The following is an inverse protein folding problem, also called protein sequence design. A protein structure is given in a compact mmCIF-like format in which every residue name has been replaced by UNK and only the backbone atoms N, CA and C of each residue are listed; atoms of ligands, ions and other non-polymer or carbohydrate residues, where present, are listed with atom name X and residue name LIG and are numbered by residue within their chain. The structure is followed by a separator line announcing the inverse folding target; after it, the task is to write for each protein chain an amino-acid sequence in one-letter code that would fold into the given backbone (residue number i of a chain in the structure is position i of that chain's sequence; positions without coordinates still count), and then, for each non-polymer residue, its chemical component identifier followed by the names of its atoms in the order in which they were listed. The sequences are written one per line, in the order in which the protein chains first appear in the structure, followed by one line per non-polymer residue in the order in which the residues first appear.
data_IF_985716309035
#
_entry.id   IF_985716309035
#
_cell.length_a   1.000
_cell.length_b   1.000
_cell.length_c   1.000
_cell.angle_alpha   90.00
_cell.angle_beta   90.00
_cell.angle_gamma   90.00
#
_symmetry.space_group_name_H-M   'P 1'
#
loop_
_entity.id
_entity.type
_entity.pdbx_description
1 polymer ?
#
# COMPACT_ATOMS: atom_id res chain seq x y z
N UNK A 1 -29.08 -14.68 12.19
CA UNK A 1 -28.88 -15.51 11.20
C UNK A 1 -27.37 -15.17 10.72
N UNK A 2 -26.77 -16.43 10.76
CA UNK A 2 -25.79 -16.06 9.98
C UNK A 2 -25.50 -16.45 9.13
N UNK A 3 -25.06 -14.88 7.89
CA UNK A 3 -24.76 -15.62 6.69
C UNK A 3 -23.32 -16.10 6.89
N UNK A 4 -22.91 -17.18 6.22
CA UNK A 4 -21.49 -18.03 6.56
C UNK A 4 -21.10 -17.24 5.20
N UNK A 5 -20.08 -16.28 5.58
CA UNK A 5 -18.83 -15.82 5.02
C UNK A 5 -18.48 -16.57 4.43
N UNK A 6 -18.34 -17.15 2.68
CA UNK A 6 -17.45 -17.35 2.25
C UNK A 6 -17.27 -16.69 1.23
N UNK A 7 -16.62 -16.33 0.50
CA UNK A 7 -15.82 -15.87 -0.95
C UNK A 7 -16.42 -17.06 -1.68
N UNK A 8 -17.14 -16.59 -2.87
CA UNK A 8 -17.21 -17.36 -3.60
C UNK A 8 -15.85 -18.29 -4.60
N UNK A 9 -15.54 -19.12 -5.48
CA UNK A 9 -14.65 -19.91 -5.55
C UNK A 9 -13.64 -18.82 -6.41
N UNK A 10 -14.57 -18.21 -7.32
CA UNK A 10 -13.99 -16.69 -8.21
C UNK A 10 -12.53 -15.43 -7.27
N UNK A 11 -13.65 -15.44 -5.95
CA UNK A 11 -13.45 -14.19 -5.04
C UNK A 11 -11.95 -14.55 -4.42
N UNK A 12 -12.35 -16.41 -4.33
CA UNK A 12 -11.22 -17.13 -3.52
C UNK A 12 -9.67 -16.99 -4.31
N UNK A 13 -9.89 -17.23 -5.86
CA UNK A 13 -9.11 -17.32 -6.54
C UNK A 13 -8.31 -16.01 -6.68
N UNK A 14 -9.07 -14.81 -6.94
CA UNK A 14 -8.53 -13.32 -6.71
C UNK A 14 -7.39 -13.01 -5.60
N UNK A 15 -8.11 -13.44 -4.39
CA UNK A 15 -7.42 -13.35 -2.98
C UNK A 15 -6.02 -13.91 -3.36
N UNK A 16 -6.03 -14.86 -3.38
CA UNK A 16 -4.84 -16.27 -4.11
C UNK A 16 -3.71 -15.24 -4.90
N UNK A 17 -4.16 -14.86 -6.20
CA UNK A 17 -4.00 -14.23 -7.30
C UNK A 17 -3.19 -13.16 -6.75
N UNK A 18 -3.84 -12.26 -5.78
CA UNK A 18 -3.66 -10.89 -4.90
C UNK A 18 -2.12 -11.34 -4.49
N UNK A 19 -2.14 -12.35 -3.42
CA UNK A 19 -1.03 -12.92 -2.17
C UNK A 19 0.16 -13.31 -2.85
N UNK A 20 -0.17 -13.89 -4.23
CA UNK A 20 1.02 -14.12 -4.79
C UNK A 20 1.89 -13.04 -6.01
N UNK A 21 0.94 -12.59 -6.52
CA UNK A 21 1.78 -11.23 -6.90
C UNK A 21 2.45 -10.21 -6.05
N UNK A 22 2.25 -10.23 -4.64
CA UNK A 22 2.67 -9.08 -4.16
C UNK A 22 3.90 -9.82 -3.02
N UNK A 23 4.41 -11.41 -3.24
CA UNK A 23 4.77 -12.07 -2.85
C UNK A 23 4.65 -12.30 -1.16
N UNK A 24 3.09 -12.12 -1.10
CA UNK A 24 2.48 -13.00 0.73
C UNK A 24 2.70 -14.58 0.21
N UNK A 25 3.36 -15.17 1.24
CA UNK A 25 3.16 -16.52 1.67
C UNK A 25 1.42 -17.00 2.08
N UNK A 26 1.27 -17.98 1.53
CA UNK A 26 -0.33 -18.03 1.91
C UNK A 26 -0.45 -18.62 3.13
N UNK A 27 0.64 -19.23 3.80
CA UNK A 27 1.27 -19.79 4.91
C UNK A 27 1.01 -18.90 6.60
N UNK A 28 1.26 -17.10 5.94
CA UNK A 28 1.16 -16.52 6.92
C UNK A 28 0.03 -15.55 6.79
N UNK A 29 -1.32 -16.04 5.92
CA UNK A 29 -2.85 -15.39 5.94
C UNK A 29 -2.80 -16.52 7.65
N UNK A 30 -4.03 -15.13 8.22
CA UNK A 30 -5.03 -15.53 9.42
C UNK A 30 -6.25 -15.92 9.33
N UNK A 31 -6.38 -17.21 8.97
CA UNK A 31 -8.19 -17.10 8.42
C UNK A 31 -9.35 -16.80 9.32
N UNK A 32 -8.59 -15.84 10.65
CA UNK A 32 -10.23 -15.04 11.35
C UNK A 32 -9.22 -14.27 12.22
N UNK A 33 -9.53 -12.61 11.92
CA UNK A 33 -9.03 -11.51 12.65
C UNK A 33 -10.41 -11.35 12.99
N UNK A 34 -10.41 -10.94 14.28
CA UNK A 34 -11.35 -9.82 15.08
C UNK A 34 -10.71 -8.88 16.61
N UNK A 35 -11.05 -7.63 15.65
CA UNK A 35 -10.53 -6.57 17.08
C UNK A 35 -10.93 -7.35 18.53
N UNK A 36 -9.86 -6.93 19.04
CA UNK A 36 -10.50 -7.09 20.79
C UNK A 36 -10.28 -6.13 21.85
N UNK A 37 -10.14 -4.55 21.10
CA UNK A 37 -10.53 -3.48 21.76
C UNK A 37 -10.93 -2.29 21.32
N UNK A 38 -10.58 -1.09 21.76
CA UNK A 38 -11.30 0.18 21.10
C UNK A 38 -10.42 0.79 20.25
N UNK A 39 -8.86 0.39 20.49
CA UNK A 39 -7.95 0.47 19.47
C UNK A 39 -6.95 -0.89 18.48
N UNK A 40 -7.06 -0.94 17.78
CA UNK A 40 -5.89 -1.95 17.41
C UNK A 40 -5.27 -1.69 16.23
N UNK A 41 -4.45 -1.99 15.87
CA UNK A 41 -3.28 -1.74 15.01
C UNK A 41 -2.69 -3.02 14.22
N UNK A 42 -2.37 -2.44 12.69
CA UNK A 42 -1.54 -3.13 12.02
C UNK A 42 -0.49 -2.13 11.96
N UNK A 43 0.69 -2.89 12.41
CA UNK A 43 1.35 -1.69 12.19
C UNK A 43 3.23 -2.54 12.24
N UNK A 44 4.09 -2.46 11.91
CA UNK A 44 5.44 -2.73 11.83
C UNK A 44 6.27 -2.23 12.55
N UNK A 45 6.24 -1.10 13.47
CA UNK A 45 6.52 -0.30 14.64
C UNK A 45 6.93 -1.27 15.89
N UNK A 46 8.03 -1.39 16.56
CA UNK A 46 8.94 -2.06 17.38
C UNK A 46 7.75 -1.21 18.42
N UNK A 47 7.18 -2.41 19.90
CA UNK A 47 6.39 -2.08 20.88
C UNK A 47 5.11 -1.84 20.30
N UNK A 48 4.63 -2.04 19.16
CA UNK A 48 3.15 -1.42 18.88
C UNK A 48 2.39 -3.07 18.98
N UNK A 49 1.61 -3.39 19.63
CA UNK A 49 0.92 -4.80 19.41
C UNK A 49 0.07 -4.60 18.00
N UNK A 50 0.69 -5.63 17.35
CA UNK A 50 0.04 -5.71 15.47
C UNK A 50 -1.31 -6.36 16.14
N UNK A 51 -2.21 -6.34 15.58
CA UNK A 51 -3.17 -7.50 15.65
C UNK A 51 -2.85 -8.81 14.48
N UNK A 52 -1.95 -8.28 13.41
CA UNK A 52 -1.79 -9.37 12.20
C UNK A 52 -0.29 -9.05 12.21
N UNK A 53 0.79 -9.92 12.33
CA UNK A 53 2.04 -10.01 12.45
C UNK A 53 2.36 -9.86 11.21
N UNK A 54 3.32 -8.48 10.75
CA UNK A 54 3.65 -7.64 9.80
C UNK A 54 5.04 -8.33 8.73
N UNK A 55 4.45 -9.36 7.82
CA UNK A 55 5.53 -9.83 7.04
C UNK A 55 6.17 -8.92 6.25
N UNK A 56 7.47 -8.45 6.58
CA UNK A 56 8.43 -8.03 5.41
C UNK A 56 8.53 -8.39 4.14
N UNK A 57 8.57 -7.30 2.81
CA UNK A 57 8.60 -7.61 1.46
C UNK A 57 10.05 -6.64 1.09
N UNK A 58 10.62 -6.80 0.12
CA UNK A 58 11.83 -6.34 -0.22
C UNK A 58 10.97 -5.71 -1.28
N UNK A 59 10.97 -4.21 -1.67
CA UNK A 59 10.82 -4.06 -3.09
C UNK A 59 11.97 -3.17 -3.53
N UNK A 60 12.40 -3.67 -5.03
CA UNK A 60 13.87 -2.98 -5.22
C UNK A 60 13.21 -2.27 -6.66
N UNK A 61 12.11 -1.60 -7.38
CA UNK A 61 12.12 -0.70 -8.29
C UNK A 61 10.87 0.07 -7.97
N UNK A 62 11.37 0.92 -8.78
CA UNK A 62 9.76 1.96 -8.92
C UNK A 62 8.78 1.43 -9.59
N UNK A 63 8.78 0.69 -10.11
CA UNK A 63 8.33 -0.21 -11.12
C UNK A 63 7.22 -1.45 -10.13
N UNK A 64 8.36 -1.81 -9.87
CA UNK A 64 7.42 -2.80 -8.63
C UNK A 64 6.72 -2.12 -7.60
N UNK A 65 7.21 -1.04 -6.88
CA UNK A 65 6.13 -0.27 -5.99
C UNK A 65 4.47 0.28 -6.51
N UNK A 66 4.85 0.92 -8.54
CA UNK A 66 4.06 1.58 -8.61
C UNK A 66 2.86 0.08 -8.98
N UNK A 67 3.25 -0.54 -9.49
CA UNK A 67 2.34 -2.15 -9.59
C UNK A 67 1.79 -2.71 -8.31
N UNK A 68 2.03 -2.45 -7.06
CA UNK A 68 1.56 -2.90 -5.95
C UNK A 68 0.57 -1.75 -5.87
N UNK A 69 0.96 -0.54 -5.65
CA UNK A 69 0.03 0.69 -6.21
C UNK A 69 -1.40 1.03 -6.25
N UNK A 70 -1.40 -0.29 -7.68
CA UNK A 70 -2.13 -0.33 -8.40
C UNK A 70 -2.67 1.01 -9.51
N UNK A 71 -1.98 1.81 -9.92
CA UNK A 71 -2.11 2.66 -10.77
C UNK A 71 -0.91 2.61 -12.06
N UNK A 72 -1.53 1.91 -13.06
CA UNK A 72 -0.90 1.42 -14.31
C UNK A 72 -1.08 2.87 -14.55
N UNK A 73 0.01 2.90 -15.63
CA UNK A 73 0.01 4.17 -17.08
C UNK A 73 -0.99 3.94 -17.87
N UNK A 74 -1.14 2.88 -18.56
CA UNK A 74 -2.55 2.26 -19.41
C UNK A 74 -3.54 3.03 -19.12
N UNK A 75 -3.93 2.71 -17.65
CA UNK A 75 -5.07 4.16 -17.30
C UNK A 75 -4.54 5.39 -17.67
N UNK A 76 -4.12 5.95 -17.12
CA UNK A 76 -3.71 7.34 -18.29
C UNK A 76 -3.86 7.47 -19.62
N UNK A 77 -3.06 6.78 -20.05
CA UNK A 77 -3.01 6.82 -21.82
C UNK A 77 -4.68 6.15 -22.51
N UNK A 78 -5.19 5.27 -21.55
CA UNK A 78 -6.46 4.58 -22.03
C UNK A 78 -7.52 6.42 -21.91
N UNK A 79 -7.01 7.43 -20.96
CA UNK A 79 -8.12 8.21 -20.11
C UNK A 79 -9.09 7.70 -19.03
N UNK A 80 -8.58 6.36 -18.76
CA UNK A 80 -9.70 5.60 -17.65
C UNK A 80 -9.52 6.81 -16.25
N UNK A 81 -8.18 6.85 -15.91
CA UNK A 81 -7.93 7.72 -14.63
C UNK A 81 -7.28 9.84 -15.47
N UNK A 82 -7.79 10.50 -14.63
CA UNK A 82 -7.29 11.63 -14.47
C UNK A 82 -5.87 11.89 -14.59
N UNK A 83 -5.17 12.71 -14.56
CA UNK A 83 -3.76 13.07 -13.72
C UNK A 83 -3.53 13.94 -12.68
N UNK A 84 -4.47 13.52 -11.40
CA UNK A 84 -4.49 14.44 -10.69
C UNK A 84 -3.34 14.80 -9.68
N UNK A 85 -2.24 14.38 -10.00
CA UNK A 85 -1.16 14.56 -9.12
C UNK A 85 0.18 15.19 -10.18
N UNK A 86 -0.07 16.07 -11.32
CA UNK A 86 0.94 16.76 -11.81
C UNK A 86 1.58 18.09 -11.54
N UNK A 87 2.64 18.05 -9.92
CA UNK A 87 3.55 19.55 -10.15
C UNK A 87 4.07 18.98 -11.93
N UNK A 88 4.39 20.47 -12.41
CA UNK A 88 5.26 20.80 -13.42
C UNK A 88 6.51 20.76 -12.79
N UNK A 89 7.32 19.19 -12.70
CA UNK A 89 8.35 19.80 -12.07
C UNK A 89 9.67 19.85 -13.37
N UNK A 90 10.64 21.05 -13.04
CA UNK A 90 11.75 20.66 -13.54
C UNK A 90 12.49 19.47 -14.58
N UNK A 91 12.85 19.36 -15.51
CA UNK A 91 13.33 17.74 -16.05
C UNK A 91 14.59 18.13 -14.83
N UNK A 92 14.84 16.76 -14.55
CA UNK A 92 15.90 16.16 -13.76
C UNK A 92 17.28 16.31 -14.43
N UNK A 93 18.28 17.06 -13.76
CA UNK A 93 19.82 17.23 -14.35
C UNK A 93 20.20 15.76 -14.26
N UNK A 94 20.25 14.69 -15.29
CA UNK A 94 20.93 13.67 -15.02
C UNK A 94 22.84 13.70 -14.17
N UNK A 95 23.31 15.01 -14.33
CA UNK A 95 24.49 15.36 -14.04
C UNK A 95 24.91 15.08 -12.45
N UNK A 96 23.61 15.01 -11.80
CA UNK A 96 23.33 15.13 -10.21
C UNK A 96 23.25 13.83 -9.83
N UNK A 97 22.63 12.69 -10.84
CA UNK A 97 22.52 11.17 -10.09
C UNK A 97 23.87 11.12 -9.69
N UNK A 98 23.62 10.35 -8.66
CA UNK A 98 24.39 9.73 -7.99
C UNK A 98 24.78 10.64 -6.56
N UNK A 99 24.47 11.84 -6.11
CA UNK A 99 24.32 13.05 -5.45
C UNK A 99 23.51 12.32 -4.46
N UNK A 100 24.03 12.58 -2.91
CA UNK A 100 23.63 12.10 -1.51
C UNK A 100 22.48 12.91 -1.38
N UNK A 101 21.47 12.97 -0.74
CA UNK A 101 20.26 14.02 -0.24
C UNK A 101 21.03 15.11 0.55
N UNK A 102 22.51 15.39 1.18
CA UNK A 102 22.60 16.44 1.96
C UNK A 102 24.09 17.24 1.05
N UNK A 103 23.73 16.79 -0.14
CA UNK A 103 24.46 17.66 -1.43
C UNK A 103 23.60 18.05 -2.91
N UNK A 104 21.98 18.27 -2.23
CA UNK A 104 21.45 18.50 -3.42
C UNK A 104 20.65 19.60 -2.35
N UNK A 105 19.96 20.51 -3.24
CA UNK A 105 19.63 22.15 -2.43
C UNK A 105 18.43 21.24 -2.13
N UNK A 106 17.75 22.25 -1.00
CA UNK A 106 15.65 21.68 -0.41
C UNK A 106 15.59 21.84 -1.27
N UNK A 107 15.08 22.82 -2.33
CA UNK A 107 14.31 22.68 -3.19
C UNK A 107 14.57 21.45 -4.08
N UNK A 108 15.72 20.78 -4.55
CA UNK A 108 15.65 19.68 -5.39
C UNK A 108 15.51 18.24 -4.95
N UNK A 109 15.97 18.15 -3.59
CA UNK A 109 14.93 17.30 -2.73
C UNK A 109 13.64 17.15 -2.47
N UNK A 110 12.98 18.43 -2.14
CA UNK A 110 11.50 18.48 -2.10
C UNK A 110 10.93 17.80 -3.67
N UNK A 111 11.55 18.12 -4.58
CA UNK A 111 11.34 17.90 -6.32
C UNK A 111 11.47 16.44 -6.19
N UNK A 112 12.57 15.63 -6.05
CA UNK A 112 12.75 14.75 -6.04
C UNK A 112 11.46 14.02 -5.27
N UNK A 113 11.45 14.51 -4.00
CA UNK A 113 10.17 13.62 -3.30
C UNK A 113 8.24 13.82 -3.89
N UNK A 114 8.41 14.88 -4.24
CA UNK A 114 7.29 15.16 -5.38
C UNK A 114 7.13 14.11 -6.45
N UNK A 115 8.37 14.35 -7.66
CA UNK A 115 8.56 12.97 -8.54
C UNK A 115 8.01 11.65 -8.25
N UNK A 116 8.45 11.06 -6.99
CA UNK A 116 8.15 10.05 -6.32
C UNK A 116 6.91 9.92 -6.31
N UNK A 117 6.32 10.73 -5.93
CA UNK A 117 4.55 10.73 -5.19
C UNK A 117 4.34 10.43 -6.93
N UNK A 118 4.41 11.72 -7.91
CA UNK A 118 3.70 11.10 -9.19
C UNK A 118 4.32 10.12 -9.73
N UNK A 119 5.40 9.81 -9.61
CA UNK A 119 5.54 8.05 -10.29
C UNK A 119 4.34 7.11 -9.85
N UNK A 120 4.60 6.65 -8.53
CA UNK A 120 3.61 5.92 -7.76
C UNK A 120 2.17 6.03 -7.63
N UNK A 121 1.91 7.73 -7.94
CA UNK A 121 0.74 7.28 -7.52
C UNK A 121 0.05 8.67 -9.09
N UNK A 122 0.84 8.83 -9.97
CA UNK A 122 0.01 9.64 -10.99
C UNK A 122 0.58 8.75 -12.18
N UNK A 123 0.58 9.64 -13.31
CA UNK A 123 1.60 9.19 -14.58
C UNK A 123 2.66 9.33 -14.55
N UNK A 124 3.35 8.26 -15.01
CA UNK A 124 5.00 8.12 -13.91
C UNK A 124 5.90 8.68 -15.79
N UNK A 125 5.13 8.92 -16.91
CA UNK A 125 5.84 9.42 -17.78
C UNK A 125 5.74 10.90 -17.70
N UNK A 126 5.17 11.44 -16.92
CA UNK A 126 5.64 12.81 -16.32
C UNK A 126 6.97 13.24 -15.96
N UNK A 127 7.22 12.63 -14.87
CA UNK A 127 8.74 12.36 -13.98
C UNK A 127 9.59 11.38 -14.35
N UNK A 128 9.65 10.76 -15.31
CA UNK A 128 10.35 9.65 -16.05
C UNK A 128 12.45 10.27 -16.00
N UNK A 129 12.15 11.67 -15.96
CA UNK A 129 13.54 12.12 -15.88
C UNK A 129 14.34 11.60 -14.41
N UNK A 130 13.42 11.53 -13.48
CA UNK A 130 13.80 11.48 -12.18
C UNK A 130 14.14 10.01 -11.57
N UNK A 131 13.37 8.90 -11.96
CA UNK A 131 13.64 7.80 -12.07
C UNK A 131 15.29 7.12 -11.26
N UNK A 132 16.24 7.49 -12.05
CA UNK A 132 17.09 6.97 -11.15
C UNK A 132 17.64 7.73 -10.20
N UNK A 133 17.53 8.56 -10.17
CA UNK A 133 17.92 9.50 -8.26
C UNK A 133 16.78 9.11 -7.52
N UNK A 134 15.43 9.16 -7.74
CA UNK A 134 15.05 8.20 -6.61
C UNK A 134 14.92 6.76 -6.65
N UNK A 135 15.60 6.20 -7.50
CA UNK A 135 15.87 4.76 -7.53
C UNK A 135 16.88 5.05 -6.27
N UNK A 136 18.17 5.36 -6.44
CA UNK A 136 19.55 5.11 -5.64
C UNK A 136 19.15 5.89 -4.41
N UNK A 137 17.92 6.85 -4.24
CA UNK A 137 17.22 7.72 -2.62
C UNK A 137 16.85 6.44 -2.21
N UNK A 138 15.67 5.86 -2.44
CA UNK A 138 14.60 5.16 -1.69
C UNK A 138 15.05 3.71 -2.15
N UNK A 139 15.87 2.77 -3.11
CA UNK A 139 15.32 1.97 -2.94
C UNK A 139 16.73 0.93 -2.86
N UNK A 140 16.71 -0.20 -2.80
CA UNK A 140 15.72 -1.36 -2.04
C UNK A 140 14.89 -0.36 -0.94
N UNK A 141 13.83 -0.54 -0.92
CA UNK A 141 13.17 -0.41 0.53
C UNK A 141 11.93 -1.54 0.54
N UNK A 142 11.73 -1.61 2.05
CA UNK A 142 10.93 -2.77 2.64
C UNK A 142 9.18 -2.12 2.97
N UNK A 143 8.37 -3.07 2.36
CA UNK A 143 7.16 -2.62 3.01
C UNK A 143 6.56 -3.80 3.69
N UNK A 144 5.49 -3.47 4.76
CA UNK A 144 4.62 -4.00 5.53
C UNK A 144 3.75 -4.81 4.28
N UNK A 145 3.19 -6.20 5.13
CA UNK A 145 2.35 -6.51 4.38
C UNK A 145 1.61 -7.48 5.67
N UNK A 146 -0.17 -7.47 5.26
CA UNK A 146 -0.43 -8.20 6.26
C UNK A 146 -1.98 -8.97 5.58
N UNK A 147 -1.98 -9.97 5.92
CA UNK A 147 -3.23 -10.73 5.12
C UNK A 147 -3.78 -11.35 6.13
N UNK A 148 -5.37 -11.87 5.99
CA UNK A 148 -6.37 -12.39 6.60
C UNK A 148 -7.26 -12.82 5.62
N UNK A 149 -7.87 -13.91 5.96
CA UNK A 149 -9.19 -14.29 4.95
C UNK A 149 -10.45 -13.55 5.23
N UNK A 150 -10.67 -13.50 6.93
CA UNK A 150 -11.59 -12.67 7.48
C UNK A 150 -11.21 -11.90 8.31
N UNK A 151 -11.08 -10.61 8.57
CA UNK A 151 -11.13 -9.41 9.67
C UNK A 151 -12.89 -9.06 9.56
N UNK A 152 -12.71 -8.83 11.20
CA UNK A 152 -13.98 -8.63 12.07
C UNK A 152 -13.40 -6.97 12.64
N UNK A 153 -14.10 -5.89 12.58
CA UNK A 153 -14.09 -4.53 12.69
C UNK A 153 -15.57 -4.52 13.87
N UNK A 154 -15.36 -5.04 15.11
CA UNK A 154 -16.49 -4.81 16.08
C UNK A 154 -16.45 -3.61 16.57
N UNK A 155 -18.14 -3.18 16.41
CA UNK A 155 -18.81 -2.36 17.28
C UNK A 155 -18.03 -1.32 17.66
N UNK A 156 -17.81 0.48 17.79
CA UNK A 156 -16.90 1.11 18.70
C UNK A 156 -15.15 0.68 18.62
N UNK A 157 -15.09 0.06 18.09
CA UNK A 157 -13.27 -0.40 17.62
C UNK A 157 -12.67 0.01 16.47
N UNK A 158 -12.06 1.00 16.39
CA UNK A 158 -11.14 1.58 15.07
C UNK A 158 -10.19 0.58 15.20
N UNK A 159 -9.33 -0.09 13.82
CA UNK A 159 -8.34 -0.68 13.01
C UNK A 159 -7.73 0.20 12.91
N UNK A 160 -6.31 0.78 13.13
CA UNK A 160 -5.34 1.69 12.71
C UNK A 160 -4.28 0.91 12.01
N UNK A 161 -3.96 1.84 10.57
CA UNK A 161 -3.23 0.56 9.76
C UNK A 161 -1.86 1.82 10.19
N UNK A 162 -0.67 1.80 10.51
CA UNK A 162 0.24 2.70 10.89
C UNK A 162 1.82 2.29 10.35
N UNK A 163 2.69 2.99 10.99
CA UNK A 163 4.26 2.33 11.24
C UNK A 163 4.98 2.56 9.70
N UNK A 164 5.59 1.93 8.62
CA UNK A 164 6.30 2.16 7.49
C UNK A 164 4.53 2.43 6.28
N UNK A 165 5.32 1.65 4.90
CA UNK A 165 4.10 1.90 4.22
C UNK A 165 3.94 0.34 4.39
N UNK A 166 2.28 0.27 4.07
CA UNK A 166 1.28 -1.14 4.12
C UNK A 166 0.62 -1.65 3.25
N UNK A 167 0.81 -2.70 3.07
CA UNK A 167 0.26 -3.89 1.62
C UNK A 167 -0.55 -4.41 2.73
N UNK A 168 -2.23 -4.33 2.93
CA UNK A 168 -2.84 -4.87 3.50
C UNK A 168 -4.39 -5.74 2.54
N UNK A 169 -4.06 -7.42 2.78
CA UNK A 169 -4.57 -7.92 1.75
C UNK A 169 -5.88 -9.19 2.52
N UNK A 170 -6.98 -8.73 2.25
CA UNK A 170 -7.98 -9.86 2.92
C UNK A 170 -9.06 -10.20 1.72
N UNK A 171 -9.42 -11.47 2.61
CA UNK A 171 -10.65 -11.97 1.96
C UNK A 171 -11.85 -11.45 2.06
N UNK A 172 -12.31 -11.31 3.43
CA UNK A 172 -13.70 -10.57 3.54
C UNK A 172 -13.49 -9.48 4.57
N UNK A 173 -13.74 -8.29 4.98
CA UNK A 173 -13.64 -7.40 5.77
C UNK A 173 -15.06 -7.21 6.07
N UNK A 174 -15.50 -7.36 7.08
CA UNK A 174 -16.72 -7.00 7.76
C UNK A 174 -16.99 -5.50 8.82
N UNK A 175 -17.22 -4.60 9.13
CA UNK A 175 -17.20 -3.31 9.79
C UNK A 175 -18.54 -3.51 10.09
N UNK A 176 -18.90 -4.01 11.33
CA UNK A 176 -19.80 -3.78 12.50
C UNK A 176 -19.90 -2.28 12.98
N UNK A 177 -21.24 -1.91 13.11
CA UNK A 177 -22.06 -1.02 12.98
C UNK A 177 -21.14 0.18 13.89
N UNK A 178 -20.96 1.72 13.98
CA UNK A 178 -20.05 1.92 14.71
C UNK A 178 -18.55 2.03 14.47
N UNK A 179 -17.84 0.59 13.95
CA UNK A 179 -16.70 0.66 13.88
C UNK A 179 -16.02 1.07 12.47
N UNK A 180 -14.66 1.03 12.46
CA UNK A 180 -14.15 2.15 11.55
C UNK A 180 -12.68 1.31 11.58
N UNK A 181 -11.92 1.93 9.81
CA UNK A 181 -10.69 1.42 10.06
C UNK A 181 -10.28 3.12 9.64
N UNK A 182 -9.04 3.21 9.94
CA UNK A 182 -8.13 4.34 9.89
C UNK A 182 -6.60 4.03 9.16
N UNK A 183 -6.47 4.84 8.10
CA UNK A 183 -5.09 5.17 7.89
C UNK A 183 -4.17 6.31 8.04
N UNK A 184 -3.10 6.22 8.69
CA UNK A 184 -2.08 6.88 9.21
C UNK A 184 -0.78 6.98 8.66
N UNK A 185 -0.61 5.55 7.51
CA UNK A 185 0.53 5.79 6.28
C UNK A 185 -0.19 5.45 4.96
N UNK A 186 0.60 5.61 4.08
CA UNK A 186 0.19 5.23 2.85
C UNK A 186 0.27 3.92 2.66
N UNK A 187 -1.04 3.10 2.26
CA UNK A 187 -1.18 1.56 2.60
C UNK A 187 -2.08 1.57 0.96
N UNK A 188 -1.39 0.30 0.51
CA UNK A 188 -2.74 -0.24 -0.30
C UNK A 188 -3.66 -1.11 0.25
N UNK A 189 -4.76 -0.86 0.18
CA UNK A 189 -5.87 -2.13 0.74
C UNK A 189 -6.79 -2.83 -0.28
N UNK A 190 -6.77 -4.21 -0.39
CA UNK A 190 -7.56 -4.96 -1.23
C UNK A 190 -8.53 -6.16 -0.44
N UNK A 191 -9.59 -6.05 -0.87
CA UNK A 191 -10.37 -6.68 0.01
C UNK A 191 -11.56 -7.36 -1.70
N UNK A 192 -11.49 -8.69 -0.96
CA UNK A 192 -12.64 -9.12 -2.38
C UNK A 192 -14.23 -8.89 -2.09
N UNK A 193 -14.49 -9.08 -0.95
CA UNK A 193 -15.95 -8.92 -0.19
C UNK A 193 -15.80 -7.94 0.87
N UNK A 194 -16.30 -6.97 0.92
CA UNK A 194 -16.71 -5.36 2.16
C UNK A 194 -18.27 -5.61 2.59
N UNK A 195 -18.43 -5.96 3.79
CA UNK A 195 -19.40 -6.06 4.44
C UNK A 195 -19.73 -4.81 5.64
N UNK A 196 -20.82 -3.97 5.46
CA UNK A 196 -21.14 -3.47 6.39
C UNK A 196 -22.45 -3.44 7.41
N UNK A 197 -22.33 -4.31 8.88
CA UNK A 197 -23.36 -4.53 9.48
C UNK A 197 -23.76 -3.77 10.91
#
# INVERSE_FOLDING_TARGET
MSVKNKLTPELKQRFLDSLEKHGISQTKVIANVVTTGPKNYLSDRPGVGSLIPANKIAIHTLDELKALAGNSDDDYAKGVMQVHLHEDLPAWKKSKNGHAPDKLSVEENENIVKAFKTYIYGDSAKVASYKDIIHQHFFPMTLATYAAENLTVKSGHVLIVDGSKAVAKFGTVTVEQGGSISYEVDASWTVQSMIFE
#
